data_IF_881483550631
#
_entry.id   IF_881483550631
#
_cell.length_a   1.000
_cell.length_b   1.000
_cell.length_c   1.000
_cell.angle_alpha   90.00
_cell.angle_beta   90.00
_cell.angle_gamma   90.00
#
_symmetry.space_group_name_H-M   'P 1'
#
loop_
_entity.id
_entity.type
_entity.pdbx_description
1 polymer ?
#
# COMPACT_ATOMS: atom_id res chain seq x y z
N UNK A 1 -10.29 27.24 4.69
CA UNK A 1 -8.80 26.03 3.81
C UNK A 1 -9.03 26.61 2.20
N UNK A 2 -10.72 26.64 2.18
CA UNK A 2 -10.90 27.44 0.77
C UNK A 2 -10.73 28.37 0.34
N UNK A 3 -11.13 29.45 1.96
CA UNK A 3 -10.67 31.00 1.40
C UNK A 3 -9.27 31.27 1.65
N UNK A 4 -8.17 30.44 1.77
CA UNK A 4 -7.07 30.86 2.32
C UNK A 4 -6.19 30.15 0.93
N UNK A 5 -6.65 29.49 -0.55
CA UNK A 5 -5.96 29.37 -1.14
C UNK A 5 -4.98 28.18 -0.45
N UNK A 6 -4.76 27.82 0.48
CA UNK A 6 -3.95 26.59 1.13
C UNK A 6 -3.73 25.50 0.38
N UNK A 7 -4.86 25.29 0.40
CA UNK A 7 -5.05 23.97 -0.70
C UNK A 7 -5.27 23.48 -1.60
N UNK A 8 -5.40 24.67 -2.63
CA UNK A 8 -4.47 25.28 -4.18
C UNK A 8 -3.21 24.70 -4.27
N UNK A 9 -2.89 25.79 -3.01
CA UNK A 9 -1.26 25.95 -3.09
C UNK A 9 -0.11 24.05 -2.68
N UNK A 10 -1.25 23.60 -1.59
CA UNK A 10 -0.70 22.38 -1.39
C UNK A 10 -0.73 21.24 -2.64
N UNK A 11 -2.25 21.33 -3.37
CA UNK A 11 -2.59 20.52 -4.47
C UNK A 11 -1.31 20.82 -5.44
N UNK A 12 -1.39 22.20 -5.87
CA UNK A 12 -0.49 22.33 -6.82
C UNK A 12 1.23 21.74 -6.65
N UNK A 13 1.37 21.71 -5.14
CA UNK A 13 2.88 21.51 -4.70
C UNK A 13 2.66 20.00 -4.61
N UNK A 14 2.16 19.30 -4.74
CA UNK A 14 1.99 17.34 -4.56
C UNK A 14 2.15 17.21 -6.43
N UNK A 15 1.44 18.23 -7.19
CA UNK A 15 1.61 17.54 -8.41
C UNK A 15 3.04 18.39 -9.15
N UNK A 16 3.34 19.01 -8.62
CA UNK A 16 5.00 19.57 -9.13
C UNK A 16 5.68 19.25 -8.47
N UNK A 17 5.85 18.66 -7.60
CA UNK A 17 6.82 17.99 -6.69
C UNK A 17 6.47 16.52 -7.50
N UNK A 18 5.51 16.01 -7.88
CA UNK A 18 5.15 14.51 -8.79
C UNK A 18 5.79 14.91 -10.25
N UNK A 19 6.11 16.22 -10.52
CA UNK A 19 6.89 16.58 -12.37
C UNK A 19 5.69 16.27 -13.08
N UNK A 20 4.47 16.17 -12.98
CA UNK A 20 3.49 15.48 -13.50
C UNK A 20 3.47 13.91 -13.87
N UNK A 21 4.14 13.01 -12.81
CA UNK A 21 4.44 11.48 -12.86
C UNK A 21 3.28 11.22 -11.61
N UNK A 22 2.22 10.82 -12.03
CA UNK A 22 1.07 9.74 -11.17
C UNK A 22 1.61 9.35 -10.51
N UNK A 23 2.52 7.92 -10.44
CA UNK A 23 3.40 7.44 -9.38
C UNK A 23 3.84 8.19 -8.41
N UNK A 24 4.55 9.26 -8.51
CA UNK A 24 5.14 10.13 -7.82
C UNK A 24 4.19 11.12 -7.02
N UNK A 25 3.45 11.69 -7.89
CA UNK A 25 1.88 12.35 -6.85
C UNK A 25 1.09 11.41 -6.00
N UNK A 26 1.08 10.49 -6.01
CA UNK A 26 0.67 9.10 -5.73
C UNK A 26 1.25 9.05 -4.24
N UNK A 27 2.62 8.46 -4.52
CA UNK A 27 3.61 8.80 -3.34
C UNK A 27 3.42 9.57 -2.52
N UNK A 28 3.76 10.90 -3.00
CA UNK A 28 3.84 12.93 -1.83
C UNK A 28 2.39 12.41 -1.42
N UNK A 29 1.03 12.53 -2.34
CA UNK A 29 -0.38 12.40 -1.35
C UNK A 29 -0.44 11.53 -0.31
N UNK A 30 0.26 9.95 -0.82
CA UNK A 30 0.06 9.02 0.71
C UNK A 30 1.36 9.73 1.87
N UNK A 31 2.09 10.09 1.80
CA UNK A 31 3.19 11.02 2.43
C UNK A 31 2.20 11.66 3.21
N UNK A 32 1.66 13.36 2.36
CA UNK A 32 0.76 13.95 3.26
C UNK A 32 -0.32 13.84 3.66
N UNK A 33 -1.07 12.74 3.44
CA UNK A 33 -2.04 12.21 4.05
C UNK A 33 -1.73 11.50 5.61
N UNK A 34 -0.43 10.82 5.59
CA UNK A 34 0.14 10.38 6.90
C UNK A 34 0.15 11.19 8.11
N UNK A 35 1.36 11.63 7.24
CA UNK A 35 1.47 13.51 8.19
C UNK A 35 0.15 14.36 8.37
N UNK A 36 -0.75 14.34 7.69
CA UNK A 36 -1.76 15.36 8.44
C UNK A 36 -2.70 14.51 9.42
N UNK A 37 -2.49 12.97 9.31
CA UNK A 37 -3.40 12.27 10.27
C UNK A 37 -2.57 12.33 11.51
N UNK A 38 -1.37 12.74 11.70
CA UNK A 38 -1.16 12.61 13.21
C UNK A 38 -1.37 13.44 13.82
N UNK A 39 -2.35 14.40 13.47
CA UNK A 39 -2.72 15.55 14.93
C UNK A 39 -4.73 15.48 14.93
N UNK A 40 -5.11 15.00 13.90
CA UNK A 40 -6.46 15.21 13.06
C UNK A 40 -7.24 13.64 13.00
N UNK A 41 -8.48 13.71 13.64
CA UNK A 41 -9.76 13.00 13.35
C UNK A 41 -9.43 12.49 11.82
N UNK A 42 -10.00 10.87 11.92
CA UNK A 42 -9.97 11.07 9.96
C UNK A 42 -11.06 11.61 9.24
N UNK A 43 -12.41 11.88 10.01
CA UNK A 43 -12.90 12.77 8.97
C UNK A 43 -12.81 14.02 9.06
N UNK A 44 -11.96 15.09 10.10
CA UNK A 44 -11.70 16.23 9.63
C UNK A 44 -10.36 16.48 8.72
N UNK A 45 -9.24 15.22 8.58
CA UNK A 45 -8.56 15.03 7.80
C UNK A 45 -9.02 14.85 6.27
N UNK A 46 -10.13 13.96 5.95
CA UNK A 46 -10.78 13.44 4.65
C UNK A 46 -11.14 14.75 4.44
N UNK A 47 -11.73 15.94 5.19
CA UNK A 47 -12.15 16.90 4.33
C UNK A 47 -11.45 17.69 4.23
N UNK A 48 -10.19 17.84 4.63
CA UNK A 48 -9.06 18.26 4.20
C UNK A 48 -8.33 18.25 2.86
N UNK A 49 -7.86 16.84 2.99
CA UNK A 49 -7.33 16.38 1.69
C UNK A 49 -8.33 16.02 0.48
N UNK A 50 -10.02 15.98 0.82
CA UNK A 50 -10.75 16.03 -0.34
C UNK A 50 -10.85 17.32 -0.97
N UNK A 51 -10.08 18.43 -0.33
CA UNK A 51 -10.06 19.61 -0.80
C UNK A 51 -8.93 19.82 -1.67
N UNK A 52 -7.79 19.42 -0.95
CA UNK A 52 -6.40 19.73 -1.38
C UNK A 52 -6.01 18.50 -2.01
N UNK A 53 -5.50 17.20 -2.03
CA UNK A 53 -5.41 16.31 -3.10
C UNK A 53 -6.00 15.45 -3.74
N UNK A 54 -7.32 15.23 -3.49
CA UNK A 54 -8.09 14.52 -4.41
C UNK A 54 -7.94 15.38 -6.13
N UNK A 55 -8.05 16.52 -5.81
CA UNK A 55 -8.49 17.34 -7.19
C UNK A 55 -6.95 17.16 -8.34
N UNK A 56 -6.10 16.83 -7.26
CA UNK A 56 -4.68 17.32 -8.25
C UNK A 56 -4.72 15.97 -8.52
N UNK A 57 -5.02 14.40 -8.10
CA UNK A 57 -5.19 13.32 -8.23
C UNK A 57 -6.04 13.27 -9.88
N UNK A 58 -7.26 13.81 -9.47
CA UNK A 58 -8.15 13.88 -10.42
C UNK A 58 -7.60 14.13 -11.66
N UNK A 59 -6.88 15.93 -11.97
CA UNK A 59 -6.20 16.47 -12.82
C UNK A 59 -5.36 15.19 -13.39
N UNK A 60 -4.56 14.42 -12.87
CA UNK A 60 -3.46 13.84 -13.47
C UNK A 60 -4.08 12.11 -13.88
N UNK A 61 -5.65 12.11 -13.83
CA UNK A 61 -6.45 11.20 -14.91
C UNK A 61 -6.81 10.05 -13.63
N UNK A 62 -6.68 10.35 -11.90
CA UNK A 62 -7.02 8.73 -11.21
C UNK A 62 -8.83 9.77 -11.44
N UNK A 63 -9.50 8.50 -11.40
CA UNK A 63 -11.16 8.35 -11.39
C UNK A 63 -11.76 9.15 -10.06
N UNK A 64 -12.17 10.06 -10.04
CA UNK A 64 -12.53 10.54 -8.65
C UNK A 64 -13.10 10.05 -7.70
N UNK A 65 -13.48 8.71 -7.74
CA UNK A 65 -13.74 7.78 -6.57
C UNK A 65 -12.61 7.44 -6.06
N UNK A 66 -11.97 6.97 -6.58
CA UNK A 66 -10.64 6.48 -6.44
C UNK A 66 -9.73 7.29 -6.07
N UNK A 67 -9.29 8.79 -6.11
CA UNK A 67 -9.02 9.37 -5.44
C UNK A 67 -9.26 10.04 -4.13
N UNK A 68 -10.43 10.09 -4.14
CA UNK A 68 -11.11 10.18 -2.61
C UNK A 68 -10.88 8.91 -1.48
N UNK A 69 -11.22 7.56 -2.50
CA UNK A 69 -10.79 6.21 -1.40
C UNK A 69 -9.80 6.44 -1.18
N UNK A 70 -8.01 6.83 -2.28
CA UNK A 70 -7.02 6.83 -2.07
C UNK A 70 -6.92 7.62 -0.31
N UNK A 71 -7.30 9.18 -0.81
CA UNK A 71 -6.85 9.87 0.16
C UNK A 71 -7.46 9.38 1.89
N UNK A 72 -8.50 8.79 1.49
CA UNK A 72 -9.75 8.30 3.02
C UNK A 72 -9.20 6.95 3.58
N UNK A 73 -7.95 6.21 3.04
CA UNK A 73 -7.20 4.77 3.15
C UNK A 73 -6.12 5.27 3.76
N UNK A 74 -5.42 5.91 3.24
CA UNK A 74 -3.94 6.53 3.61
C UNK A 74 -4.42 7.85 4.49
N UNK A 75 -6.05 8.14 5.34
CA UNK A 75 -6.61 9.13 6.23
C UNK A 75 -6.38 7.58 7.35
N UNK A 76 -7.03 6.65 7.34
CA UNK A 76 -6.92 5.50 8.03
C UNK A 76 -5.40 4.98 8.28
N UNK A 77 -4.71 4.65 8.04
CA UNK A 77 -3.43 4.07 7.65
C UNK A 77 -2.29 4.81 8.29
N UNK A 78 -2.78 6.49 8.49
CA UNK A 78 -1.80 7.39 9.15
C UNK A 78 -2.16 7.03 10.97
N UNK A 79 -3.36 6.24 11.35
CA UNK A 79 -3.56 6.06 13.17
C UNK A 79 -3.07 4.72 13.16
N UNK A 80 -2.24 3.97 12.00
CA UNK A 80 -1.41 3.01 12.79
C UNK A 80 0.24 3.38 12.34
N UNK A 81 0.55 4.14 11.76
CA UNK A 81 2.05 4.63 11.88
C UNK A 81 2.41 5.01 13.06
N UNK A 82 3.37 4.78 13.88
CA UNK A 82 4.56 5.80 14.22
C UNK A 82 4.37 7.67 13.74
N UNK A 83 4.73 8.21 14.74
CA UNK A 83 4.16 8.18 16.35
C UNK A 83 2.78 8.21 16.72
N UNK A 84 1.93 7.84 15.83
CA UNK A 84 0.59 8.31 16.44
C UNK A 84 -0.28 6.84 16.70
N UNK A 85 -0.38 5.39 16.16
CA UNK A 85 -0.36 4.04 16.04
C UNK A 85 -1.25 3.56 17.48
N UNK A 86 -2.62 4.57 17.61
CA UNK A 86 -2.94 4.58 18.78
C UNK A 86 -3.67 3.38 19.49
N UNK A 87 -4.37 2.52 18.61
CA UNK A 87 -4.49 1.29 18.91
C UNK A 87 -3.10 0.88 19.35
N UNK A 88 -2.55 0.06 18.48
CA UNK A 88 -0.81 -0.30 19.00
C UNK A 88 -0.54 -0.15 20.25
N UNK A 89 -0.61 1.32 20.18
CA UNK A 89 0.14 1.60 21.67
C UNK A 89 -0.87 1.50 22.76
N UNK A 90 -2.37 1.42 22.81
CA UNK A 90 -2.98 0.79 23.57
C UNK A 90 -3.01 -0.47 23.83
N UNK A 91 -2.90 -1.28 23.29
CA UNK A 91 -2.45 -2.52 23.26
C UNK A 91 -0.84 -3.11 23.82
N UNK A 92 0.11 -2.16 23.13
CA UNK A 92 1.46 -1.95 24.23
C UNK A 92 0.82 -2.49 25.85
N UNK A 93 0.50 -0.76 26.16
CA UNK A 93 0.04 -0.49 27.25
C UNK A 93 -0.39 -1.35 28.25
N UNK A 94 -1.53 -2.55 27.64
CA UNK A 94 -2.37 -4.08 28.25
C UNK A 94 -1.12 -5.21 28.44
N UNK A 95 -0.32 -5.28 27.31
CA UNK A 95 0.71 -5.82 27.18
C UNK A 95 1.78 -5.98 28.06
N UNK A 96 2.25 -5.01 28.82
CA UNK A 96 3.67 -4.56 29.20
C UNK A 96 5.00 -3.91 28.49
N UNK A 97 4.70 -4.02 26.84
CA UNK A 97 5.41 -3.83 25.44
C UNK A 97 5.63 -2.63 25.67
N UNK A 98 6.52 -2.06 25.06
CA UNK A 98 6.99 -0.76 24.54
C UNK A 98 6.07 -0.54 23.75
N UNK A 99 5.49 0.91 23.67
CA UNK A 99 4.35 1.06 22.62
C UNK A 99 4.95 1.14 21.03
N UNK A 100 6.32 2.30 21.01
CA UNK A 100 6.94 2.65 19.91
C UNK A 100 7.12 1.24 19.25
N UNK A 101 8.07 0.51 19.96
CA UNK A 101 8.57 -1.01 18.88
C UNK A 101 7.03 -1.93 18.58
N UNK A 102 5.92 -1.40 19.22
CA UNK A 102 4.40 -2.23 19.02
C UNK A 102 4.57 -1.50 17.63
N UNK A 103 4.32 -0.25 17.63
CA UNK A 103 4.05 0.59 16.85
C UNK A 103 4.86 -0.02 15.44
N UNK A 104 6.11 0.08 15.03
CA UNK A 104 6.68 -0.11 14.49
C UNK A 104 6.63 -1.85 13.41
N UNK A 105 6.38 -2.54 14.91
CA UNK A 105 6.18 -3.81 14.35
C UNK A 105 4.48 -3.98 13.74
N UNK A 106 3.94 -3.51 14.15
CA UNK A 106 2.18 -3.06 13.82
C UNK A 106 2.52 -2.63 11.98
N UNK A 107 3.33 -2.23 11.67
CA UNK A 107 3.40 -1.32 10.48
C UNK A 107 4.08 -2.46 9.92
N UNK A 108 5.48 -2.75 9.97
CA UNK A 108 6.10 -4.36 9.27
C UNK A 108 5.09 -5.13 8.78
N UNK A 109 3.55 -5.45 9.55
CA UNK A 109 3.02 -6.35 9.50
C UNK A 109 1.91 -6.06 8.66
N UNK A 110 1.47 -4.72 8.73
CA UNK A 110 0.64 -4.06 7.85
C UNK A 110 1.24 -3.35 6.54
N UNK A 111 2.33 -3.15 6.52
CA UNK A 111 3.28 -3.08 4.85
C UNK A 111 2.58 -3.74 4.21
N UNK A 112 2.12 -4.44 3.87
CA UNK A 112 0.95 -4.98 2.58
C UNK A 112 -0.29 -4.18 2.05
N UNK A 113 -0.90 -3.75 3.54
CA UNK A 113 -2.02 -2.62 2.95
C UNK A 113 -1.60 -1.64 2.42
N UNK A 114 -0.95 -1.06 2.39
CA UNK A 114 -0.16 0.07 1.76
C UNK A 114 -0.07 0.23 -0.01
N UNK A 115 0.01 -1.13 -0.86
CA UNK A 115 0.17 -1.23 -1.95
C UNK A 115 -1.31 -1.25 -2.73
N UNK A 116 -2.52 -1.40 -1.01
CA UNK A 116 -3.73 -1.48 -2.39
C UNK A 116 -4.28 -0.19 -2.55
N UNK A 117 -4.21 1.35 -2.10
CA UNK A 117 -4.52 2.24 -2.88
C UNK A 117 -4.09 2.84 -4.28
N UNK A 118 -2.70 1.80 -4.05
CA UNK A 118 -2.03 2.36 -5.51
C UNK A 118 -2.60 1.50 -6.87
N UNK A 119 -3.18 0.28 -6.59
CA UNK A 119 -3.49 -0.50 -7.24
C UNK A 119 -4.52 -0.20 -7.65
N UNK A 120 -6.03 0.27 -6.86
CA UNK A 120 -6.86 1.19 -7.39
C UNK A 120 -7.09 2.43 -7.70
N UNK A 121 -5.53 2.79 -7.56
CA UNK A 121 -5.53 4.26 -8.12
C UNK A 121 -5.40 4.39 -9.54
N UNK A 122 -4.32 3.25 -9.74
CA UNK A 122 -3.52 3.14 -11.02
C UNK A 122 -4.73 2.36 -12.03
N UNK A 123 -5.69 1.85 -11.58
CA UNK A 123 -6.66 0.52 -11.92
C UNK A 123 -7.92 0.90 -11.16
N UNK A 124 -8.90 1.40 -11.64
CA UNK A 124 -10.25 1.51 -10.76
C UNK A 124 -11.42 0.48 -11.48
N UNK A 125 -10.83 -0.47 -12.12
CA UNK A 125 -11.27 -1.74 -12.16
C UNK A 125 -11.35 -2.65 -11.47
N UNK A 126 -10.92 -2.75 -9.91
CA UNK A 126 -10.53 -3.11 -9.23
C UNK A 126 -11.91 -2.42 -8.19
N UNK A 127 -12.30 -1.30 -8.33
CA UNK A 127 -13.41 -0.58 -7.52
C UNK A 127 -14.49 -1.16 -8.66
N UNK A 128 -14.75 -1.96 -9.44
CA UNK A 128 -15.57 -2.15 -10.54
C UNK A 128 -15.89 -0.85 -10.97
N UNK A 129 -15.02 0.18 -11.53
CA UNK A 129 -15.47 0.99 -12.43
C UNK A 129 -14.89 0.94 -14.04
N UNK A 130 -15.94 1.06 -14.65
CA UNK A 130 -15.57 0.98 -16.35
C UNK A 130 -15.10 -0.54 -16.80
N UNK A 131 -14.89 -1.22 -15.92
CA UNK A 131 -14.08 -2.50 -15.68
C UNK A 131 -15.28 -4.00 -16.17
N UNK A 132 -14.48 -5.06 -17.46
CA UNK A 132 -15.22 -6.24 -17.54
C UNK A 132 -14.94 -6.91 -16.40
N UNK A 133 -16.08 -7.82 -15.98
CA UNK A 133 -15.95 -8.70 -14.62
C UNK A 133 -14.52 -9.71 -14.96
N UNK A 134 -14.27 -10.20 -16.31
CA UNK A 134 -12.57 -11.32 -16.12
C UNK A 134 -11.51 -10.29 -15.55
N UNK A 135 -11.73 -8.81 -16.07
CA UNK A 135 -10.56 -8.14 -16.09
C UNK A 135 -10.72 -7.27 -14.03
N UNK A 136 -11.51 -7.39 -13.65
CA UNK A 136 -11.41 -7.08 -12.42
C UNK A 136 -11.19 -8.43 -11.71
N UNK A 137 -11.73 -9.53 -11.79
CA UNK A 137 -11.31 -10.44 -11.34
C UNK A 137 -9.61 -11.14 -11.47
N UNK A 138 -8.94 -10.95 -12.78
CA UNK A 138 -7.76 -10.55 -13.13
C UNK A 138 -6.67 -9.73 -11.76
N UNK A 139 -7.48 -8.87 -11.67
CA UNK A 139 -7.13 -7.06 -10.64
C UNK A 139 -6.82 -7.66 -9.11
N UNK A 140 -7.85 -8.60 -8.81
CA UNK A 140 -7.83 -9.41 -7.59
C UNK A 140 -7.45 -10.39 -7.49
N UNK A 141 -6.63 -10.93 -8.16
CA UNK A 141 -5.93 -12.31 -8.26
C UNK A 141 -4.49 -11.45 -8.12
N UNK A 142 -4.09 -10.51 -9.22
CA UNK A 142 -2.70 -10.13 -9.09
C UNK A 142 -2.53 -9.11 -7.69
N UNK A 143 -3.58 -8.57 -7.28
CA UNK A 143 -3.88 -7.75 -6.14
C UNK A 143 -3.32 -8.97 -5.01
N UNK A 144 -4.00 -10.03 -4.93
CA UNK A 144 -4.01 -10.67 -4.37
C UNK A 144 -2.51 -11.62 -3.86
N UNK A 145 -1.67 -11.45 -5.21
CA UNK A 145 -0.32 -12.39 -5.21
C UNK A 145 0.64 -10.95 -4.55
N UNK A 146 0.27 -9.69 -4.77
CA UNK A 146 1.31 -8.43 -4.52
C UNK A 146 1.20 -8.64 -3.12
N UNK A 147 -0.01 -8.35 -2.94
CA UNK A 147 -0.18 -7.99 -1.18
C UNK A 147 0.40 -9.82 -0.38
N UNK A 148 0.49 -10.72 -1.06
CA UNK A 148 1.18 -11.87 -0.55
C UNK A 148 2.48 -11.82 -0.51
N UNK A 149 2.81 -11.49 -1.23
CA UNK A 149 4.31 -11.14 -1.47
C UNK A 149 5.28 -10.23 -1.02
N UNK A 150 4.75 -8.87 -1.04
CA UNK A 150 5.33 -8.09 0.16
C UNK A 150 5.07 -8.01 1.61
N UNK A 151 3.70 -8.91 2.04
CA UNK A 151 3.45 -9.15 3.25
C UNK A 151 4.72 -10.11 3.62
N UNK A 152 5.21 -11.18 2.73
CA UNK A 152 5.95 -12.79 2.87
C UNK A 152 7.58 -11.61 3.28
N UNK A 153 7.81 -10.86 2.34
CA UNK A 153 8.93 -9.96 2.01
C UNK A 153 9.32 -9.22 3.48
N UNK A 154 7.85 -8.24 4.34
CA UNK A 154 7.92 -7.94 5.37
C UNK A 154 8.17 -9.03 6.39
N UNK A 155 7.40 -9.70 6.37
CA UNK A 155 7.06 -10.81 7.87
C UNK A 155 8.38 -11.78 7.44
N UNK A 156 9.38 -11.92 6.64
CA UNK A 156 10.49 -12.67 6.64
C UNK A 156 9.81 -14.18 6.45
N UNK A 157 8.37 -14.51 6.50
CA UNK A 157 8.05 -16.14 6.39
C UNK A 157 6.69 -15.50 5.20
N UNK A 158 7.07 -17.21 4.28
CA UNK A 158 5.60 -17.48 3.70
C UNK A 158 5.69 -19.02 3.95
N UNK A 159 6.48 -19.57 3.21
CA UNK A 159 6.32 -21.27 3.64
C UNK A 159 6.92 -22.15 4.54
N UNK A 160 8.15 -21.62 4.33
CA UNK A 160 9.33 -21.42 5.32
C UNK A 160 10.26 -20.29 5.59
N UNK A 161 10.98 -19.81 6.53
CA UNK A 161 11.60 -18.28 6.73
C UNK A 161 12.24 -18.37 5.17
N UNK A 162 11.96 -17.17 4.89
CA UNK A 162 12.63 -16.43 3.50
C UNK A 162 14.48 -16.06 3.99
N UNK A 163 14.95 -16.25 3.03
CA UNK A 163 16.39 -15.66 3.24
C UNK A 163 16.53 -14.83 2.72
N UNK A 164 17.75 -14.07 2.89
CA UNK A 164 17.47 -12.04 2.32
C UNK A 164 17.54 -12.57 0.68
N UNK A 165 17.78 -12.99 -0.32
CA UNK A 165 17.77 -13.32 -1.75
C UNK A 165 15.54 -13.54 -1.90
N UNK A 166 16.00 -14.78 -1.22
CA UNK A 166 13.95 -14.92 -1.40
C UNK A 166 13.03 -13.24 -1.45
N UNK A 167 13.85 -12.49 -0.36
CA UNK A 167 13.03 -11.52 0.26
C UNK A 167 13.32 -10.70 -0.34
N UNK A 168 14.44 -10.33 -1.70
CA UNK A 168 14.35 -9.50 -2.43
C UNK A 168 13.87 -9.35 -3.70
N UNK A 169 13.81 -10.73 -3.68
CA UNK A 169 12.93 -11.84 -5.24
C UNK A 169 11.24 -11.52 -4.85
N UNK A 170 11.15 -11.47 -3.43
CA UNK A 170 9.18 -11.25 -3.22
C UNK A 170 9.34 -9.71 -3.35
N UNK A 171 10.10 -9.00 -3.16
CA UNK A 171 9.91 -7.36 -3.02
C UNK A 171 9.52 -7.05 -4.82
N UNK A 172 10.54 -7.62 -5.29
CA UNK A 172 10.56 -7.08 -6.69
C UNK A 172 9.03 -7.78 -7.29
N UNK A 173 8.70 -8.59 -7.04
CA UNK A 173 7.46 -9.62 -7.51
C UNK A 173 6.34 -8.52 -6.76
N UNK A 174 6.57 -7.67 -5.68
CA UNK A 174 5.38 -7.10 -5.31
C UNK A 174 5.10 -5.83 -6.13
N UNK A 175 6.75 -5.09 -6.41
CA UNK A 175 6.60 -3.75 -7.34
C UNK A 175 6.39 -4.31 -8.72
N UNK A 176 6.12 -5.57 -9.10
CA UNK A 176 6.26 -5.59 -10.75
C UNK A 176 4.32 -5.81 -10.74
N UNK A 177 4.00 -6.37 -9.34
CA UNK A 177 2.85 -6.44 -9.31
C UNK A 177 2.04 -5.20 -9.10
N UNK A 178 2.47 -4.07 -8.45
CA UNK A 178 1.65 -2.73 -8.23
C UNK A 178 1.19 -2.42 -9.36
N UNK A 179 1.89 -2.21 -10.84
CA UNK A 179 1.47 -1.90 -11.67
C UNK A 179 0.86 -2.56 -13.06
N UNK A 180 -0.65 -2.56 -12.82
CA UNK A 180 -1.37 -3.45 -13.38
C UNK A 180 -0.77 -3.78 -15.02
N UNK A 181 -0.93 -4.80 -15.17
CA UNK A 181 -0.15 -4.88 -16.76
C UNK A 181 -0.31 -6.55 -17.19
N UNK A 182 -0.23 -6.92 -18.22
CA UNK A 182 -0.40 -8.24 -18.27
C UNK A 182 1.31 -8.79 -18.36
N UNK A 183 2.34 -8.08 -18.89
CA UNK A 183 3.91 -8.13 -18.69
C UNK A 183 4.63 -7.74 -16.90
N UNK A 184 3.66 -6.79 -16.63
CA UNK A 184 4.55 -6.72 -15.06
C UNK A 184 3.72 -7.44 -14.54
N UNK A 185 2.67 -7.96 -14.45
CA UNK A 185 1.70 -9.20 -13.97
C UNK A 185 2.33 -10.12 -13.92
N UNK A 186 2.61 -10.87 -15.33
CA UNK A 186 3.55 -12.35 -15.34
C UNK A 186 4.76 -12.00 -15.20
N UNK A 187 5.66 -11.69 -14.97
CA UNK A 187 6.82 -11.18 -14.27
C UNK A 187 6.43 -11.30 -12.51
N UNK A 188 5.62 -10.60 -11.80
CA UNK A 188 5.52 -10.46 -10.68
C UNK A 188 4.64 -11.62 -10.53
N UNK A 189 3.78 -12.83 -10.83
CA UNK A 189 3.28 -13.92 -10.99
C UNK A 189 5.14 -14.99 -10.70
N UNK A 190 5.63 -15.24 -11.90
CA UNK A 190 6.64 -16.27 -11.91
C UNK A 190 7.41 -15.59 -10.91
N UNK A 191 8.15 -14.75 -10.65
CA UNK A 191 8.77 -14.41 -9.45
C UNK A 191 8.49 -15.01 -8.27
N UNK A 192 6.97 -15.02 -7.98
CA UNK A 192 6.21 -15.30 -6.60
C UNK A 192 6.50 -17.02 -6.78
N UNK A 193 6.21 -17.49 -7.94
CA UNK A 193 6.02 -19.14 -7.73
C UNK A 193 7.20 -19.34 -7.47
N UNK A 194 8.43 -18.93 -8.46
CA UNK A 194 9.70 -19.15 -7.87
C UNK A 194 10.34 -19.14 -6.63
N UNK A 195 10.17 -18.51 -5.76
CA UNK A 195 9.99 -18.43 -4.41
C UNK A 195 9.64 -19.39 -3.63
N UNK A 196 8.16 -19.75 -4.27
CA UNK A 196 7.12 -21.03 -3.49
C UNK A 196 7.53 -22.02 -3.91
N UNK A 197 8.53 -22.47 -5.16
CA UNK A 197 8.94 -23.30 -5.53
C UNK A 197 10.38 -23.79 -4.46
N UNK A 198 11.17 -23.02 -4.48
CA UNK A 198 12.63 -22.80 -3.97
C UNK A 198 12.08 -23.49 -2.30
N UNK A 199 11.00 -23.03 -2.06
CA UNK A 199 10.67 -23.19 -0.25
C UNK A 199 10.15 -24.41 -0.11
N UNK A 200 9.18 -24.98 -0.95
CA UNK A 200 8.56 -26.13 -1.28
C UNK A 200 9.52 -26.95 -1.43
N UNK A 201 10.86 -26.97 -2.05
CA UNK A 201 12.13 -27.77 -2.23
C UNK A 201 12.66 -28.08 -1.32
N UNK A 202 12.80 -27.09 -0.04
CA UNK A 202 13.52 -27.16 1.00
C UNK A 202 12.95 -27.25 2.04
N UNK A 203 11.15 -27.77 1.58
CA UNK A 203 10.90 -28.30 3.07
C UNK A 203 10.51 -29.59 2.63
N UNK A 204 10.41 -30.10 1.27
CA UNK A 204 10.67 -32.05 0.97
C UNK A 204 11.90 -32.35 1.32
N UNK A 205 13.21 -31.16 1.39
CA UNK A 205 14.52 -32.27 1.42
C UNK A 205 14.51 -32.27 2.99
N UNK A 206 13.91 -31.18 4.34
CA UNK A 206 14.16 -31.69 5.58
C UNK A 206 13.62 -32.68 6.37
N UNK A 207 11.99 -32.73 4.91
CA UNK A 207 11.34 -34.37 5.62
C UNK A 207 11.82 -35.64 5.25
N UNK A 208 12.59 -35.29 4.57
CA UNK A 208 13.30 -36.89 4.09
C UNK A 208 14.73 -37.10 4.75
N UNK A 209 14.85 -36.27 5.66
CA UNK A 209 15.88 -36.23 6.35
C UNK A 209 15.84 -36.48 7.77
N UNK A 210 14.74 -36.60 8.02
CA UNK A 210 14.40 -36.71 9.41
C UNK A 210 13.51 -37.76 9.47
#
# INVERSE_FOLDING_TARGET
VTLTGLGLKIANGLVMLGRGNLMLTLFFTMIASILLGMGLPTTAKYIILSIMAAPALVDLGVQPLAAHLFILYFGVIADLTPPVAVAAYAGAGISGGNSMKTGFIAVRLAVAGFMIPFLFALDPGLLFINSTIGHTLLLIVTALAGVLALGAAAGGYLLDHTKIHERVILMISALALLTPGLLTDSVGIVLLAGVIILQKMRISKKVKFA
#
